data_IF_888037063531
#
_entry.id   IF_888037063531
#
_cell.length_a   1.000
_cell.length_b   1.000
_cell.length_c   1.000
_cell.angle_alpha   90.00
_cell.angle_beta   90.00
_cell.angle_gamma   90.00
#
_symmetry.space_group_name_H-M   'P 1'
#
loop_
_entity.id
_entity.type
_entity.pdbx_description
1 polymer ?
#
# COMPACT_ATOMS: atom_id res chain seq x y z
N UNK A 1 25.16 -60.04 1.41
CA UNK A 1 24.00 -60.04 0.87
C UNK A 1 22.95 -59.75 1.65
N UNK A 2 22.08 -58.39 0.65
CA UNK A 2 20.63 -58.44 0.90
C UNK A 2 20.21 -57.50 2.23
N UNK A 3 19.92 -56.09 1.90
CA UNK A 3 19.05 -55.38 3.34
C UNK A 3 18.96 -54.09 3.52
N UNK A 4 18.46 -53.61 2.13
CA UNK A 4 17.88 -52.03 1.90
C UNK A 4 17.04 -51.79 2.82
N UNK A 5 17.28 -50.61 3.12
CA UNK A 5 16.34 -49.40 4.30
C UNK A 5 16.81 -48.21 3.47
N UNK A 6 15.81 -47.80 2.74
CA UNK A 6 15.74 -45.82 1.86
C UNK A 6 15.24 -45.38 3.29
N UNK A 7 16.32 -44.30 3.89
CA UNK A 7 16.23 -43.13 4.63
C UNK A 7 16.23 -41.76 3.94
N UNK A 8 15.49 -41.71 2.52
CA UNK A 8 15.23 -40.06 2.80
C UNK A 8 14.65 -39.19 3.45
N UNK A 9 15.37 -38.68 4.12
CA UNK A 9 14.91 -37.70 5.11
C UNK A 9 15.01 -36.06 4.20
N UNK A 10 14.44 -36.02 3.41
CA UNK A 10 14.12 -34.66 2.77
C UNK A 10 14.29 -33.70 3.39
N UNK A 11 15.07 -32.89 4.20
CA UNK A 11 15.37 -31.10 4.40
C UNK A 11 15.16 -30.37 3.41
N UNK A 12 13.83 -30.52 2.85
CA UNK A 12 13.41 -29.79 1.74
C UNK A 12 12.99 -28.60 2.74
N UNK A 13 13.30 -27.96 2.26
CA UNK A 13 13.02 -25.72 2.58
C UNK A 13 11.86 -26.15 3.42
N UNK A 14 12.59 -25.17 4.57
CA UNK A 14 11.53 -24.21 5.56
C UNK A 14 11.74 -23.08 4.43
N UNK A 15 11.59 -23.25 3.01
CA UNK A 15 10.29 -22.50 2.68
C UNK A 15 9.55 -21.34 3.66
N UNK A 16 9.89 -20.64 3.98
CA UNK A 16 8.87 -19.89 4.69
C UNK A 16 8.37 -19.13 3.62
N UNK A 17 7.31 -19.53 2.74
CA UNK A 17 6.57 -18.72 1.65
C UNK A 17 5.76 -18.21 2.76
N UNK A 18 6.47 -17.06 2.63
CA UNK A 18 5.72 -15.71 3.35
C UNK A 18 4.45 -15.30 2.00
N UNK A 19 3.45 -16.10 2.28
CA UNK A 19 2.81 -15.46 1.65
C UNK A 19 2.20 -14.28 1.52
N UNK A 20 2.85 -13.48 1.52
CA UNK A 20 2.96 -12.25 1.13
C UNK A 20 1.73 -12.08 1.45
N UNK A 21 0.35 -11.23 1.66
CA UNK A 21 -0.97 -11.23 2.00
C UNK A 21 -0.94 -10.63 0.71
N UNK A 22 -1.82 -11.72 -0.48
CA UNK A 22 -1.70 -10.20 -1.47
C UNK A 22 -2.87 -9.70 -1.25
N UNK A 23 -2.28 -8.29 -1.04
CA UNK A 23 -3.20 -7.32 -0.82
C UNK A 23 -4.01 -7.30 -2.29
N UNK A 24 -5.38 -7.23 -2.44
CA UNK A 24 -6.23 -7.33 -3.98
C UNK A 24 -6.32 -5.68 -4.40
N UNK A 25 -5.86 -5.26 -5.48
CA UNK A 25 -5.78 -3.81 -6.03
C UNK A 25 -7.02 -3.85 -6.89
N UNK A 26 -7.60 -2.77 -6.89
CA UNK A 26 -8.93 -2.04 -7.69
C UNK A 26 -8.22 -1.27 -8.31
N UNK A 27 -8.23 -1.12 -9.82
CA UNK A 27 -8.23 0.08 -10.73
C UNK A 27 -9.66 0.74 -10.93
N UNK A 28 -9.96 1.78 -10.24
CA UNK A 28 -11.27 2.71 -10.48
C UNK A 28 -11.17 3.95 -11.79
N UNK A 29 -11.67 3.33 -12.83
CA UNK A 29 -11.62 4.37 -13.93
C UNK A 29 -12.51 5.91 -13.89
N UNK A 30 -12.53 6.16 -12.98
CA UNK A 30 -13.18 7.69 -12.40
C UNK A 30 -12.44 8.87 -11.95
N UNK A 31 -12.33 10.16 -12.64
CA UNK A 31 -11.49 11.08 -12.23
C UNK A 31 -12.12 11.46 -11.30
N UNK A 32 -10.74 11.59 -10.21
CA UNK A 32 -10.99 12.18 -8.54
C UNK A 32 -9.85 13.19 -8.60
N UNK A 33 -10.02 13.97 -7.27
CA UNK A 33 -8.96 14.58 -6.74
C UNK A 33 -8.20 13.55 -5.66
N UNK A 34 -7.30 13.72 -5.11
CA UNK A 34 -6.42 12.76 -4.38
C UNK A 34 -7.00 12.39 -3.07
N UNK A 35 -7.61 13.67 -2.27
CA UNK A 35 -8.79 13.26 -1.08
C UNK A 35 -10.15 12.57 -1.21
N UNK A 36 -10.72 12.79 -2.30
CA UNK A 36 -11.81 12.23 -3.07
C UNK A 36 -11.71 11.08 -3.27
N UNK A 37 -10.87 10.34 -4.21
CA UNK A 37 -10.17 9.31 -4.22
C UNK A 37 -10.31 8.55 -3.16
N UNK A 38 -9.35 8.80 -2.07
CA UNK A 38 -8.93 8.40 -0.56
C UNK A 38 -10.82 7.70 -0.10
N UNK A 39 -11.94 9.30 -0.29
CA UNK A 39 -12.56 8.91 0.40
C UNK A 39 -13.29 7.74 -0.28
N UNK A 40 -13.54 7.94 -1.33
CA UNK A 40 -14.06 6.45 -2.34
C UNK A 40 -13.54 5.21 -1.99
N UNK A 41 -11.90 5.32 -2.08
CA UNK A 41 -11.61 3.82 -1.28
C UNK A 41 -12.01 2.94 -0.18
N UNK A 42 -11.66 4.10 0.83
CA UNK A 42 -12.20 4.03 2.40
C UNK A 42 -13.94 3.96 2.60
N UNK A 43 -14.71 4.30 1.32
CA UNK A 43 -16.24 3.79 1.71
C UNK A 43 -16.43 2.27 1.06
N UNK A 44 -15.68 1.84 0.09
CA UNK A 44 -15.64 0.83 -0.49
C UNK A 44 -14.86 -0.69 -0.65
N UNK A 45 -13.53 -0.08 0.08
CA UNK A 45 -12.30 -0.76 0.43
C UNK A 45 -11.46 -0.38 1.21
N UNK A 46 -10.03 -0.55 1.76
CA UNK A 46 -9.29 -0.38 2.63
C UNK A 46 -9.09 0.67 2.51
N UNK A 47 -7.86 1.67 1.58
CA UNK A 47 -7.85 2.81 1.42
C UNK A 47 -7.40 2.41 -0.13
N UNK A 48 -6.60 3.77 -0.17
CA UNK A 48 -6.16 3.92 -1.63
C UNK A 48 -4.65 3.30 -1.68
N UNK A 49 -4.26 2.76 -2.62
CA UNK A 49 -3.31 2.09 -2.91
C UNK A 49 -2.04 2.21 -2.42
N UNK A 50 -1.05 1.01 -0.99
CA UNK A 50 -0.18 1.05 -0.43
C UNK A 50 0.59 0.34 -1.27
N UNK A 51 2.40 0.57 -1.63
CA UNK A 51 3.03 -0.04 -2.70
C UNK A 51 4.39 -0.34 -1.25
N UNK A 52 4.71 -1.56 -1.57
CA UNK A 52 6.02 -1.91 -0.17
C UNK A 52 6.84 -2.84 -1.35
N UNK A 53 6.79 -3.01 -2.42
CA UNK A 53 7.36 -3.83 -2.94
C UNK A 53 7.76 -3.49 -4.54
N UNK A 54 8.16 -4.36 -5.69
CA UNK A 54 8.01 -4.38 -6.95
C UNK A 54 7.06 -5.01 -7.32
N UNK A 55 6.75 -6.31 -6.43
CA UNK A 55 5.77 -7.20 -7.21
C UNK A 55 4.26 -6.04 -6.78
N UNK A 56 4.12 -5.39 -5.60
CA UNK A 56 3.26 -4.32 -5.89
C UNK A 56 2.99 -3.74 -7.47
N UNK A 57 3.89 -2.95 -7.40
CA UNK A 57 4.35 -2.17 -8.63
C UNK A 57 3.92 -2.73 -9.98
N UNK A 58 4.14 -4.27 -10.07
CA UNK A 58 3.74 -4.89 -11.28
C UNK A 58 2.89 -5.40 -10.73
N UNK A 59 1.93 -5.63 -9.81
CA UNK A 59 0.23 -6.03 -10.13
C UNK A 59 -0.17 -4.39 -9.96
N UNK A 60 0.02 -3.45 -9.64
CA UNK A 60 -0.80 -2.37 -9.76
C UNK A 60 -0.43 -1.80 -12.11
N UNK A 61 0.44 -2.14 -11.97
CA UNK A 61 0.51 -1.74 -13.43
C UNK A 61 0.00 -2.53 -14.40
N UNK A 62 -0.34 -3.80 -14.24
CA UNK A 62 -1.33 -4.68 -14.89
C UNK A 62 -2.61 -4.85 -14.60
N UNK A 63 -3.52 -3.85 -13.56
CA UNK A 63 -4.40 -3.73 -13.47
C UNK A 63 -5.29 -2.78 -14.24
N UNK A 64 -4.42 -1.86 -14.37
CA UNK A 64 -4.96 -0.34 -15.04
C UNK A 64 -5.13 -0.65 -16.32
N UNK A 65 -6.36 0.05 -17.37
CA UNK A 65 -6.89 -0.71 -18.72
C UNK A 65 -5.40 -0.15 -19.54
N UNK A 66 -5.41 -1.14 -20.51
CA UNK A 66 -4.56 -1.17 -21.64
C UNK A 66 -4.47 -0.13 -22.54
N UNK A 67 -5.03 0.59 -22.60
CA UNK A 67 -5.12 1.86 -23.42
C UNK A 67 -4.97 3.41 -22.37
N UNK A 68 -4.74 3.16 -21.19
CA UNK A 68 -4.78 4.18 -20.05
C UNK A 68 -2.90 4.51 -19.87
N UNK A 69 -2.82 5.55 -20.45
CA UNK A 69 -1.07 5.78 -20.47
C UNK A 69 -0.80 7.25 -19.88
N UNK A 70 -1.97 7.42 -18.79
CA UNK A 70 -1.89 8.36 -18.02
C UNK A 70 -1.24 8.15 -16.71
N UNK A 71 -0.92 8.74 -15.30
CA UNK A 71 -0.73 8.76 -13.67
C UNK A 71 -2.23 8.16 -13.06
N UNK A 72 -1.91 7.22 -12.15
CA UNK A 72 -3.50 7.59 -11.29
C UNK A 72 -3.03 7.34 -10.43
N UNK A 73 -3.98 7.89 -9.07
CA UNK A 73 -3.22 7.93 -7.49
C UNK A 73 -3.01 6.55 -7.40
N UNK A 74 -1.95 6.99 -6.51
CA UNK A 74 -1.76 5.92 -4.75
C UNK A 74 -1.70 6.62 -3.87
N UNK A 75 -1.79 5.83 -3.08
CA UNK A 75 -2.09 6.65 -1.30
C UNK A 75 -0.88 6.84 -0.87
N UNK A 76 0.24 7.26 -1.39
CA UNK A 76 1.47 8.02 -1.07
C UNK A 76 0.99 9.86 -1.39
N UNK A 77 1.25 10.38 -0.22
CA UNK A 77 1.24 11.77 0.10
C UNK A 77 2.54 12.39 1.03
N UNK A 78 2.35 13.65 1.02
CA UNK A 78 2.98 14.50 1.79
C UNK A 78 2.96 14.18 3.41
N UNK A 79 3.90 13.51 4.11
CA UNK A 79 3.54 13.79 5.41
C UNK A 79 4.13 14.88 6.04
N UNK A 80 3.66 14.80 7.96
CA UNK A 80 3.99 16.09 8.38
C UNK A 80 5.40 15.73 9.70
N UNK A 81 6.05 14.42 9.55
CA UNK A 81 7.37 14.19 9.97
C UNK A 81 7.83 13.66 8.69
N UNK A 82 9.52 13.26 9.24
CA UNK A 82 10.41 12.95 8.56
C UNK A 82 11.23 11.85 9.35
N UNK A 83 11.03 10.23 9.16
CA UNK A 83 11.78 9.57 9.59
C UNK A 83 12.97 8.54 8.38
N UNK A 84 13.74 8.35 9.01
CA UNK A 84 14.91 7.56 8.48
C UNK A 84 14.28 6.25 8.50
N UNK A 85 14.64 5.64 7.08
CA UNK A 85 14.27 4.07 6.82
C UNK A 85 15.28 3.79 5.69
N UNK A 86 15.24 2.54 5.43
CA UNK A 86 15.99 1.67 4.18
C UNK A 86 14.74 1.92 2.67
N UNK A 87 15.75 2.18 2.16
CA UNK A 87 15.14 2.31 0.59
C UNK A 87 14.40 1.16 0.11
N UNK A 88 14.64 -0.72 0.62
CA UNK A 88 14.47 -1.70 0.23
C UNK A 88 13.01 -1.95 1.08
N UNK A 89 12.01 -0.69 1.74
CA UNK A 89 11.15 -0.73 2.66
C UNK A 89 10.83 -1.42 3.59
N UNK A 90 12.38 -1.69 4.32
CA UNK A 90 12.20 -2.80 5.77
C UNK A 90 11.76 -1.21 6.84
N UNK A 91 11.17 -1.89 7.43
CA UNK A 91 10.34 -1.16 8.91
C UNK A 91 11.02 -1.43 10.00
N UNK A 92 12.41 -2.05 9.80
CA UNK A 92 13.12 -1.73 10.43
C UNK A 92 13.56 -0.35 10.43
N UNK A 93 13.79 0.59 11.56
CA UNK A 93 14.10 1.54 12.06
C UNK A 93 15.82 1.63 12.07
N UNK A 94 16.44 2.22 11.09
CA UNK A 94 18.35 1.90 11.29
C UNK A 94 18.54 1.71 12.61
N UNK A 95 18.72 0.67 13.30
CA UNK A 95 19.01 1.02 14.70
C UNK A 95 20.81 0.88 14.69
N UNK A 96 21.31 0.13 14.13
CA UNK A 96 22.63 0.15 13.60
C UNK A 96 23.08 1.55 12.46
N UNK A 97 24.28 1.68 13.36
CA UNK A 97 24.20 3.56 12.67
C UNK A 97 25.64 3.54 12.56
N UNK A 98 26.33 3.99 12.06
CA UNK A 98 27.90 4.72 11.79
C UNK A 98 27.96 5.89 11.45
N UNK A 99 27.16 7.01 11.74
CA UNK A 99 27.35 8.49 11.51
C UNK A 99 28.43 8.73 12.28
N UNK A 100 28.91 9.59 11.74
CA UNK A 100 30.32 10.61 11.85
C UNK A 100 29.55 11.64 12.91
N UNK A 101 30.42 12.09 13.63
CA UNK A 101 30.24 13.48 14.95
C UNK A 101 29.15 14.29 13.92
N UNK A 102 28.28 14.96 14.43
CA UNK A 102 27.24 15.82 13.48
C UNK A 102 26.52 15.48 12.97
N UNK A 103 26.59 14.21 12.83
CA UNK A 103 25.72 13.54 11.82
C UNK A 103 24.51 12.83 11.87
N UNK A 104 23.09 12.50 11.56
CA UNK A 104 22.48 13.46 10.57
C UNK A 104 22.27 15.04 10.91
N UNK A 105 22.63 15.52 10.12
CA UNK A 105 22.58 16.90 10.08
C UNK A 105 21.63 17.41 9.64
N UNK A 106 20.74 19.37 9.38
CA UNK A 106 19.61 19.35 9.09
C UNK A 106 19.65 19.60 7.67
N UNK A 107 20.67 19.59 6.98
CA UNK A 107 21.18 19.97 5.44
C UNK A 107 21.13 18.72 4.38
N UNK A 108 21.40 17.34 5.13
CA UNK A 108 21.05 16.15 4.42
C UNK A 108 20.13 15.09 4.42
N UNK A 109 19.36 14.83 3.20
CA UNK A 109 18.27 13.80 3.82
C UNK A 109 18.02 12.24 2.87
N UNK A 110 20.07 12.57 2.64
CA UNK A 110 20.73 11.13 1.90
C UNK A 110 22.06 10.77 2.53
N UNK A 111 22.18 9.73 2.58
CA UNK A 111 23.38 8.98 3.39
C UNK A 111 24.16 8.26 2.61
N UNK A 112 25.11 9.07 2.71
CA UNK A 112 26.28 8.65 1.98
C UNK A 112 27.65 8.22 2.72
N UNK A 113 28.63 7.35 2.16
CA UNK A 113 29.69 7.21 2.62
C UNK A 113 31.17 7.34 2.66
N UNK A 114 31.97 7.87 3.33
CA UNK A 114 32.57 8.58 3.12
C UNK A 114 33.87 7.91 4.26
N UNK A 115 35.45 8.41 4.16
CA UNK A 115 36.03 8.14 5.07
C UNK A 115 36.37 7.07 5.84
N UNK A 116 35.14 5.66 5.90
CA UNK A 116 35.00 5.02 6.87
C UNK A 116 33.61 5.09 7.64
N UNK A 117 32.81 5.98 7.68
CA UNK A 117 31.60 6.50 8.31
C UNK A 117 31.02 6.77 7.24
N UNK A 118 29.36 7.21 7.75
CA UNK A 118 28.40 7.97 7.36
C UNK A 118 28.22 8.97 7.64
N UNK A 119 27.53 9.99 6.41
CA UNK A 119 27.36 11.10 6.47
C UNK A 119 26.11 11.38 5.56
N UNK A 120 25.34 12.81 6.37
CA UNK A 120 23.94 13.06 5.48
C UNK A 120 24.20 14.09 4.62
N UNK A 121 23.89 13.95 3.23
CA UNK A 121 23.96 15.40 2.26
C UNK A 121 22.59 15.28 1.39
N UNK A 122 22.15 16.50 0.76
CA UNK A 122 21.38 16.76 -0.02
C UNK A 122 21.28 15.56 -1.19
N UNK A 123 20.33 14.81 -1.49
CA UNK A 123 20.06 14.05 -2.26
C UNK A 123 19.88 13.98 -3.91
N UNK A 124 20.52 15.74 -4.13
CA UNK A 124 20.24 15.64 -5.66
C UNK A 124 21.67 15.80 -5.87
N UNK A 125 23.10 15.45 -5.21
CA UNK A 125 24.04 15.34 -4.96
C UNK A 125 24.25 14.44 -5.74
N UNK A 126 25.49 14.66 -7.05
CA UNK A 126 25.57 13.77 -7.82
C UNK A 126 27.00 12.56 -6.99
N UNK A 127 26.61 11.51 -6.95
CA UNK A 127 27.83 10.64 -6.30
C UNK A 127 28.03 9.00 -7.21
N UNK A 128 28.81 8.62 -7.21
CA UNK A 128 28.72 6.83 -6.94
C UNK A 128 27.74 6.02 -6.14
N UNK A 129 27.45 4.96 -6.07
CA UNK A 129 26.59 4.36 -5.43
C UNK A 129 26.98 2.56 -4.99
N UNK A 130 26.42 1.95 -3.78
CA UNK A 130 26.40 0.31 -3.90
C UNK A 130 24.99 0.01 -3.73
N UNK A 131 25.03 -0.54 -4.71
CA UNK A 131 24.04 -1.70 -4.59
C UNK A 131 24.20 -3.06 -4.30
N UNK A 132 22.69 -3.65 -3.40
CA UNK A 132 23.05 -5.21 -3.23
C UNK A 132 22.04 -5.89 -4.15
N UNK A 133 22.59 -7.16 -4.39
CA UNK A 133 21.79 -8.06 -5.24
C UNK A 133 21.27 -9.17 -4.35
N UNK A 134 20.20 -9.28 -4.44
CA UNK A 134 19.65 -10.62 -3.73
C UNK A 134 19.85 -11.93 -4.35
N UNK A 135 19.72 -11.79 -5.60
CA UNK A 135 20.00 -13.10 -6.35
C UNK A 135 21.74 -13.72 -6.37
N UNK A 136 22.40 -12.96 -6.14
CA UNK A 136 23.84 -12.72 -6.25
C UNK A 136 24.16 -13.20 -5.11
N UNK A 137 23.67 -12.70 -3.85
CA UNK A 137 23.94 -12.36 -2.27
C UNK A 137 25.34 -10.89 -2.28
N UNK A 138 25.17 -9.87 -3.24
CA UNK A 138 26.62 -9.30 -3.67
C UNK A 138 26.32 -7.48 -2.99
N UNK A 139 27.11 -7.00 -2.71
CA UNK A 139 27.22 -5.88 -3.29
C UNK A 139 28.23 -5.01 -4.19
N UNK A 140 27.28 -4.32 -4.59
CA UNK A 140 27.78 -3.82 -6.34
C UNK A 140 28.41 -2.18 -6.39
N UNK A 141 29.44 -2.04 -6.29
CA UNK A 141 29.71 -0.88 -6.39
C UNK A 141 29.82 -0.35 -7.96
N UNK A 142 28.61 1.10 -7.98
CA UNK A 142 28.30 1.50 -9.45
C UNK A 142 29.18 2.74 -9.64
N UNK A 143 29.85 3.16 -10.36
CA UNK A 143 31.08 3.96 -11.10
C UNK A 143 30.04 4.83 -11.82
N UNK A 144 29.13 5.47 -11.63
CA UNK A 144 27.81 6.43 -12.14
C UNK A 144 28.10 7.26 -11.49
N UNK A 145 27.95 8.53 -11.84
CA UNK A 145 27.29 9.71 -10.81
C UNK A 145 25.70 9.75 -11.57
N UNK A 146 25.20 9.70 -10.19
CA UNK A 146 24.01 9.80 -10.26
C UNK A 146 23.64 10.09 -8.80
N UNK A 147 22.12 11.14 -8.90
CA UNK A 147 21.64 12.09 -7.76
C UNK A 147 21.17 10.57 -7.10
N UNK A 148 20.46 10.26 -5.52
CA UNK A 148 20.29 9.24 -4.61
C UNK A 148 19.23 8.64 -5.59
N UNK A 149 18.03 9.09 -5.93
CA UNK A 149 16.94 8.57 -6.54
C UNK A 149 17.21 7.70 -7.60
N UNK A 150 18.25 8.56 -8.28
CA UNK A 150 18.55 8.03 -9.90
C UNK A 150 19.41 6.79 -9.95
N UNK A 151 20.29 6.64 -8.92
CA UNK A 151 21.51 5.60 -8.03
C UNK A 151 19.94 4.61 -7.48
N UNK A 152 19.39 4.83 -6.89
CA UNK A 152 18.25 3.49 -6.31
C UNK A 152 17.24 3.22 -7.91
N UNK A 153 17.31 3.83 -8.55
CA UNK A 153 16.39 3.60 -9.71
C UNK A 153 17.28 2.65 -10.68
N UNK A 154 18.75 2.78 -10.40
CA UNK A 154 19.80 2.07 -11.34
C UNK A 154 20.03 0.78 -10.72
N UNK A 155 20.14 0.90 -9.82
CA UNK A 155 20.01 -0.74 -8.30
C UNK A 155 19.07 -1.56 -9.10
N UNK A 156 17.39 -0.62 -8.50
CA UNK A 156 16.73 -1.69 -9.08
C UNK A 156 16.59 -2.12 -10.50
N UNK A 157 17.18 -1.22 -11.57
CA UNK A 157 17.01 -1.75 -12.65
C UNK A 157 17.83 -3.20 -13.29
N UNK A 158 18.72 -3.32 -12.53
CA UNK A 158 20.26 -4.31 -12.56
C UNK A 158 20.23 -4.87 -11.75
N UNK A 159 19.76 -4.63 -10.29
CA UNK A 159 20.18 -5.88 -9.22
C UNK A 159 18.89 -5.48 -8.33
N UNK A 160 19.08 -5.41 -7.07
CA UNK A 160 17.91 -5.70 -6.05
C UNK A 160 17.63 -4.16 -5.68
N UNK A 161 18.23 -3.37 -5.11
CA UNK A 161 18.13 -2.28 -4.46
C UNK A 161 19.73 -1.43 -4.19
N UNK A 162 19.39 -0.23 -3.48
CA UNK A 162 20.63 0.11 -3.01
C UNK A 162 20.66 -0.23 -1.42
N UNK A 163 22.26 -0.49 -1.41
CA UNK A 163 22.64 -0.83 -0.21
C UNK A 163 21.81 -0.94 1.15
N UNK A 164 21.65 -1.73 1.90
CA UNK A 164 21.47 -1.87 3.42
C UNK A 164 21.99 -2.31 3.93
N UNK A 165 22.23 -1.55 5.75
CA UNK A 165 23.03 -1.67 6.33
C UNK A 165 22.35 -2.42 7.90
N UNK A 166 21.92 -3.38 8.59
CA UNK A 166 21.63 -4.09 9.63
C UNK A 166 22.13 -3.89 10.80
N UNK A 167 23.94 -4.25 10.34
CA UNK A 167 24.67 -5.05 11.27
C UNK A 167 26.06 -4.82 11.39
N UNK A 168 27.17 -4.56 12.06
CA UNK A 168 28.80 -4.63 11.21
C UNK A 168 29.29 -5.51 10.66
N UNK A 169 28.70 -7.11 10.62
CA UNK A 169 29.07 -7.63 9.15
C UNK A 169 28.43 -6.86 8.26
N UNK A 170 27.66 -6.87 7.61
CA UNK A 170 26.90 -6.00 5.82
C UNK A 170 28.13 -4.64 6.29
N UNK A 171 28.22 -4.33 7.25
CA UNK A 171 28.71 -2.95 7.38
C UNK A 171 30.51 -3.06 6.24
N UNK A 172 31.29 -4.61 7.36
CA UNK A 172 32.23 -4.72 6.95
C UNK A 172 32.71 -5.09 5.11
N UNK A 173 31.26 -6.18 4.83
CA UNK A 173 31.39 -6.18 3.15
C UNK A 173 31.03 -5.13 2.37
N UNK A 174 30.11 -4.11 2.74
CA UNK A 174 30.29 -2.84 1.85
C UNK A 174 31.63 -2.13 1.63
N UNK A 175 32.32 -1.86 2.90
CA UNK A 175 33.60 -1.60 3.20
C UNK A 175 34.20 -1.81 2.02
N UNK A 176 34.88 -3.11 1.97
CA UNK A 176 35.29 -4.17 1.30
C UNK A 176 35.01 -3.61 -0.42
N UNK A 177 34.24 -2.84 -0.95
CA UNK A 177 33.64 -2.95 -1.91
C UNK A 177 34.31 -1.67 -2.59
N UNK A 178 34.10 -0.58 -1.70
CA UNK A 178 34.56 0.56 -1.52
C UNK A 178 36.05 0.89 -1.79
N UNK A 179 36.63 2.07 -2.69
CA UNK A 179 37.63 2.51 -2.00
C UNK A 179 37.95 3.24 -1.39
N UNK A 180 39.03 3.56 -0.54
CA UNK A 180 38.85 4.41 0.68
C UNK A 180 38.82 6.00 0.32
N UNK A 181 39.26 6.34 -1.03
CA UNK A 181 38.79 8.04 -1.38
C UNK A 181 37.55 8.24 -2.03
N UNK A 182 36.66 6.70 -2.00
CA UNK A 182 35.41 6.94 -2.46
C UNK A 182 34.19 7.76 -2.06
N UNK A 183 33.12 8.34 -2.32
CA UNK A 183 31.68 9.06 -1.37
C UNK A 183 30.91 7.75 -2.55
N UNK A 184 29.74 7.57 -2.20
CA UNK A 184 29.15 6.55 -2.15
C UNK A 184 27.59 6.42 -2.00
N UNK A 185 26.73 6.92 -2.82
CA UNK A 185 25.49 6.29 -1.76
C UNK A 185 25.18 5.15 -1.24
N UNK A 186 24.45 5.29 -0.23
CA UNK A 186 23.56 3.92 0.25
C UNK A 186 22.14 4.14 0.59
N UNK A 187 21.89 2.88 0.78
CA UNK A 187 20.08 2.68 0.71
C UNK A 187 19.33 3.82 2.09
N UNK A 188 20.06 4.38 3.13
CA UNK A 188 19.56 5.37 4.19
C UNK A 188 18.92 6.62 3.38
N UNK A 189 17.73 7.09 3.82
CA UNK A 189 17.37 8.02 3.59
C UNK A 189 15.94 8.69 4.29
N UNK A 190 16.06 10.17 4.43
CA UNK A 190 15.11 10.26 5.35
C UNK A 190 14.11 10.48 4.68
N UNK A 191 12.77 10.41 4.79
CA UNK A 191 11.79 10.29 4.16
C UNK A 191 10.42 10.86 4.89
N UNK A 192 10.28 12.17 4.07
CA UNK A 192 8.79 12.70 4.32
C UNK A 192 7.64 12.54 3.79
N UNK A 193 7.75 11.60 3.01
CA UNK A 193 6.25 10.67 2.44
C UNK A 193 5.58 9.51 3.41
N UNK A 194 4.47 9.96 3.37
CA UNK A 194 3.18 8.68 4.17
C UNK A 194 2.55 8.10 3.33
N UNK A 195 2.18 6.91 3.62
CA UNK A 195 0.96 6.14 3.14
C UNK A 195 -0.52 6.64 3.82
N UNK A 196 -1.31 6.93 3.04
CA UNK A 196 -2.87 6.80 3.71
C UNK A 196 -3.12 6.47 4.98
N UNK A 197 -2.91 4.84 4.32
CA UNK A 197 -3.47 3.52 5.85
C UNK A 197 -2.52 3.92 6.93
N UNK A 198 -1.26 5.08 6.89
CA UNK A 198 -0.63 4.57 8.18
C UNK A 198 0.61 3.67 8.08
N UNK A 199 0.38 3.00 7.03
CA UNK A 199 1.21 1.74 6.68
C UNK A 199 2.81 2.41 6.83
N UNK A 200 3.53 2.09 8.02
CA UNK A 200 5.27 2.57 8.32
C UNK A 200 6.24 1.58 6.87
N UNK A 201 6.19 1.83 5.69
CA UNK A 201 6.72 1.77 4.85
C UNK A 201 7.57 2.67 3.86
N UNK A 202 8.93 2.21 3.86
CA UNK A 202 9.87 3.33 3.27
C UNK A 202 10.18 2.92 1.76
N UNK A 203 9.60 2.09 1.01
CA UNK A 203 9.52 1.34 -0.68
C UNK A 203 9.06 2.81 -1.05
N UNK A 204 9.80 3.30 -1.61
CA UNK A 204 9.95 4.62 -2.85
C UNK A 204 10.06 3.91 -4.37
N UNK A 205 9.51 4.68 -5.33
CA UNK A 205 9.69 3.95 -6.96
C UNK A 205 9.24 5.11 -7.47
N UNK A 206 10.30 6.45 -7.49
CA UNK A 206 10.54 7.76 -8.06
C UNK A 206 10.82 7.65 -9.11
N UNK A 207 9.95 8.51 -10.14
CA UNK A 207 10.85 8.59 -11.99
C UNK A 207 11.80 9.49 -11.41
N UNK A 208 12.68 9.32 -12.87
CA UNK A 208 14.02 10.38 -12.28
C UNK A 208 13.75 11.76 -12.12
N UNK A 209 14.34 12.43 -11.40
CA UNK A 209 14.30 13.53 -10.90
C UNK A 209 13.41 14.05 -9.85
N UNK A 210 12.48 12.96 -9.53
CA UNK A 210 11.49 12.84 -8.38
C UNK A 210 12.02 12.78 -6.96
N UNK A 211 11.41 12.99 -6.06
CA UNK A 211 10.63 13.89 -5.88
C UNK A 211 11.26 15.61 -6.30
N UNK A 212 10.25 15.91 -6.68
CA UNK A 212 10.99 17.51 -7.47
C UNK A 212 11.04 18.20 -5.97
N UNK A 213 12.12 19.20 -5.67
CA UNK A 213 12.64 20.07 -4.33
C UNK A 213 11.43 21.51 -4.71
N UNK A 214 10.90 21.52 -6.11
CA UNK A 214 10.41 22.80 -6.14
C UNK A 214 9.08 23.27 -5.55
N UNK A 215 8.82 24.67 -5.06
CA UNK A 215 7.63 25.28 -4.31
C UNK A 215 6.09 24.64 -5.02
N UNK A 216 6.32 24.44 -6.44
CA UNK A 216 4.74 23.76 -6.87
C UNK A 216 4.73 22.48 -7.12
N UNK A 217 5.88 21.53 -6.50
CA UNK A 217 5.60 19.89 -7.14
C UNK A 217 3.98 19.26 -6.66
N UNK A 218 3.23 19.82 -5.77
CA UNK A 218 2.38 19.34 -5.56
C UNK A 218 2.51 18.20 -4.39
N UNK A 219 1.96 17.88 -3.43
CA UNK A 219 1.73 17.07 -2.19
C UNK A 219 1.38 14.96 -2.54
N UNK A 220 0.94 14.76 -3.66
CA UNK A 220 -0.14 13.37 -3.61
C UNK A 220 0.86 12.88 -4.84
N UNK A 221 0.84 11.92 -4.91
CA UNK A 221 1.56 11.06 -5.96
C UNK A 221 0.58 10.24 -6.79
N UNK A 222 0.54 10.21 -8.17
CA UNK A 222 0.65 9.32 -8.94
C UNK A 222 1.59 8.22 -9.55
N UNK A 223 0.95 7.00 -9.84
CA UNK A 223 2.30 6.05 -10.33
C UNK A 223 1.79 5.61 -11.71
N UNK A 224 2.61 6.25 -12.94
CA UNK A 224 2.97 6.39 -14.23
C UNK A 224 2.71 4.97 -14.56
N UNK A 225 1.84 4.46 -15.25
CA UNK A 225 1.62 3.02 -16.25
C UNK A 225 2.81 3.20 -17.91
N UNK A 226 2.85 4.69 -17.80
CA UNK A 226 3.89 4.65 -19.30
C UNK A 226 5.21 4.79 -18.92
N UNK A 227 5.80 4.92 -17.80
CA UNK A 227 6.73 4.78 -17.14
C UNK A 227 7.24 3.23 -16.27
N UNK A 228 6.79 2.33 -16.50
CA UNK A 228 7.13 0.86 -16.19
C UNK A 228 6.49 1.18 -14.16
N UNK A 229 5.53 2.09 -14.10
CA UNK A 229 5.11 1.92 -12.58
C UNK A 229 5.11 2.98 -11.53
N UNK A 230 6.42 3.82 -12.32
CA UNK A 230 7.43 4.79 -11.62
C UNK A 230 6.65 6.12 -11.14
N UNK A 231 6.47 6.74 -10.12
CA UNK A 231 5.94 8.19 -9.33
C UNK A 231 6.49 8.97 -9.77
N UNK A 232 4.99 10.21 -9.96
CA UNK A 232 5.59 11.44 -9.32
C UNK A 232 4.71 12.17 -8.64
N UNK A 233 5.25 13.64 -8.09
CA UNK A 233 4.16 14.39 -7.37
C UNK A 233 3.54 14.96 -8.81
N UNK A 234 2.07 15.44 -8.07
CA UNK A 234 0.91 15.88 -8.29
C UNK A 234 0.10 16.85 -7.53
N UNK A 235 -0.46 18.22 -8.03
CA UNK A 235 -1.42 18.55 -7.10
C UNK A 235 -2.37 17.84 -6.79
N UNK A 236 -2.65 18.18 -5.21
CA UNK A 236 -4.13 16.81 -5.28
C UNK A 236 -5.26 17.03 -5.31
N UNK A 237 -5.63 18.05 -6.03
CA UNK A 237 -6.71 18.83 -6.88
C UNK A 237 -6.80 18.21 -8.49
N UNK A 238 -5.63 17.48 -8.95
CA UNK A 238 -5.63 17.02 -9.96
C UNK A 238 -6.37 15.94 -9.83
N UNK A 239 -7.76 16.11 -11.40
CA UNK A 239 -8.67 14.80 -11.67
C UNK A 239 -8.00 13.83 -12.44
N UNK A 240 -7.99 12.66 -11.55
CA UNK A 240 -7.11 11.37 -12.33
C UNK A 240 -7.80 10.01 -11.68
N UNK A 241 -7.68 9.10 -12.42
CA UNK A 241 -8.14 7.44 -11.99
C UNK A 241 -7.39 7.24 -10.56
N UNK A 242 -7.68 6.16 -10.06
CA UNK A 242 -7.12 5.98 -9.18
C UNK A 242 -6.97 4.21 -8.52
N UNK A 243 -6.27 4.24 -7.76
CA UNK A 243 -6.36 2.92 -7.55
C UNK A 243 -6.65 2.28 -5.82
N UNK A 244 -7.72 1.54 -5.43
CA UNK A 244 -8.19 1.00 -4.00
C UNK A 244 -7.36 0.29 -3.75
N UNK A 245 -6.75 -0.26 -2.53
CA UNK A 245 -6.53 -1.80 -2.00
C UNK A 245 -7.90 -2.47 -1.13
N UNK A 246 -7.30 -3.26 -0.95
CA UNK A 246 -8.38 -4.39 0.42
C UNK A 246 -9.68 -4.94 -0.59
N UNK A 247 -9.97 -5.94 0.47
CA UNK A 247 -11.48 -6.69 -0.16
C UNK A 247 -12.44 -5.70 -0.13
N UNK A 248 -13.57 -5.78 -0.97
CA UNK A 248 -14.43 -4.74 -1.43
C UNK A 248 -15.28 -5.03 0.27
N UNK A 249 -15.01 -4.09 0.53
CA UNK A 249 -16.62 -3.89 1.85
C UNK A 249 -18.24 -3.89 1.67
N UNK A 250 -18.36 -5.09 1.87
CA UNK A 250 -20.02 -5.21 1.55
C UNK A 250 -20.85 -4.91 3.21
N UNK A 251 -20.77 -3.39 2.80
CA UNK A 251 -21.66 -2.76 3.21
C UNK A 251 -23.24 -3.29 4.01
N UNK A 252 -23.39 -3.97 4.62
CA UNK A 252 -24.65 -4.91 4.96
C UNK A 252 -25.46 -3.23 5.60
N UNK A 253 -26.03 -2.63 5.14
CA UNK A 253 -27.53 -1.67 5.45
C UNK A 253 -28.45 -3.00 6.05
N UNK A 254 -28.72 -2.45 7.32
CA UNK A 254 -30.00 -3.11 7.84
C UNK A 254 -31.34 -2.35 8.15
N UNK A 255 -31.97 -2.42 7.09
CA UNK A 255 -33.71 -1.66 6.93
C UNK A 255 -34.37 -2.22 7.87
N UNK A 256 -35.42 -1.35 8.90
CA UNK A 256 -36.66 -2.22 9.56
C UNK A 256 -37.70 -1.70 8.55
N UNK A 257 -38.28 -2.77 8.66
CA UNK A 257 -39.44 -2.54 7.65
C UNK A 257 -40.90 -2.89 8.91
N UNK A 258 -41.74 -2.09 8.33
CA UNK A 258 -43.28 -2.28 9.32
C UNK A 258 -43.97 -2.36 8.24
N UNK A 259 -44.74 -3.13 8.29
CA UNK A 259 -45.50 -4.03 7.25
C UNK A 259 -47.38 -4.24 8.06
N UNK A 260 -48.33 -4.14 7.48
CA UNK A 260 -49.67 -4.62 7.74
C UNK A 260 -50.35 -4.98 6.79
N UNK A 261 -50.98 -6.26 7.00
CA UNK A 261 -51.79 -6.72 6.27
C UNK A 261 -53.18 -7.53 6.46
N UNK A 262 -54.08 -7.25 6.19
CA UNK A 262 -55.45 -8.18 6.66
C UNK A 262 -55.54 -9.59 6.52
N UNK A 263 -55.05 -9.97 5.25
CA UNK A 263 -55.47 -11.62 5.73
C UNK A 263 -54.10 -12.02 4.68
N UNK A 264 -52.92 -11.97 5.22
CA UNK A 264 -51.77 -12.53 4.72
C UNK A 264 -50.85 -13.21 6.25
N UNK A 265 -50.10 -14.49 5.73
CA UNK A 265 -48.98 -14.33 6.88
C UNK A 265 -47.48 -13.86 6.30
N UNK A 266 -47.36 -13.07 7.01
CA UNK A 266 -45.85 -11.98 6.83
C UNK A 266 -44.93 -13.15 6.64
N UNK A 267 -44.64 -14.42 7.34
CA UNK A 267 -43.54 -15.39 7.54
C UNK A 267 -43.79 -16.39 6.35
N UNK A 268 -44.53 -16.23 5.52
CA UNK A 268 -44.96 -16.81 4.15
C UNK A 268 -43.42 -16.55 3.28
N UNK A 269 -43.24 -17.72 3.00
CA UNK A 269 -41.71 -17.38 1.52
C UNK A 269 -41.97 -17.08 0.88
N UNK A 270 -43.51 -17.18 0.02
CA UNK A 270 -43.64 -16.92 -1.36
C UNK A 270 -44.05 -15.29 -1.18
N UNK A 271 -44.63 -14.82 -0.14
CA UNK A 271 -44.93 -13.56 0.07
C UNK A 271 -43.46 -12.94 0.38
N UNK A 272 -42.73 -13.32 1.44
CA UNK A 272 -41.56 -12.81 1.65
C UNK A 272 -40.76 -12.63 0.41
N UNK A 273 -40.67 -13.75 -0.83
CA UNK A 273 -40.22 -13.27 -2.00
C UNK A 273 -40.60 -12.36 -2.80
N UNK A 274 -41.73 -11.88 -2.40
CA UNK A 274 -42.74 -11.15 -3.45
C UNK A 274 -42.10 -9.17 -2.60
N UNK A 275 -41.79 -9.24 -1.75
CA UNK A 275 -41.68 -8.14 -0.99
C UNK A 275 -40.14 -7.81 -1.51
N UNK A 276 -39.08 -8.71 -1.30
CA UNK A 276 -37.98 -8.50 -1.80
C UNK A 276 -37.88 -7.77 -3.07
N UNK A 277 -38.57 -8.87 -3.68
CA UNK A 277 -38.64 -8.19 -5.36
C UNK A 277 -38.99 -6.85 -5.20
N UNK A 278 -40.21 -6.86 -4.94
CA UNK A 278 -40.78 -5.18 -4.44
C UNK A 278 -39.78 -4.03 -4.31
N UNK A 279 -39.28 -4.13 -3.12
CA UNK A 279 -37.94 -3.62 -2.92
C UNK A 279 -36.61 -3.56 -3.44
N UNK A 280 -36.44 -4.54 -4.35
CA UNK A 280 -35.36 -4.55 -5.16
C UNK A 280 -35.51 -3.23 -6.32
N UNK A 281 -36.99 -3.59 -6.91
CA UNK A 281 -37.46 -3.07 -8.27
C UNK A 281 -37.47 -1.29 -8.15
N UNK A 282 -38.03 -1.28 -6.54
CA UNK A 282 -38.03 0.07 -6.37
C UNK A 282 -36.78 0.78 -5.92
N UNK A 283 -35.72 0.04 -5.50
CA UNK A 283 -34.56 0.05 -5.14
C UNK A 283 -33.71 0.58 -6.59
N UNK A 284 -33.93 0.16 -7.61
CA UNK A 284 -33.37 0.12 -8.74
C UNK A 284 -33.77 1.59 -9.36
N UNK A 285 -35.49 2.06 -9.33
CA UNK A 285 -36.64 2.84 -9.95
C UNK A 285 -35.46 4.49 -9.10
N UNK A 286 -35.15 4.12 -8.02
CA UNK A 286 -34.55 5.46 -7.66
C UNK A 286 -32.80 5.26 -7.92
N UNK A 287 -32.33 4.70 -8.78
CA UNK A 287 -31.05 5.09 -8.88
C UNK A 287 -29.44 4.30 -8.60
N UNK A 288 -30.49 3.17 -6.97
CA UNK A 288 -29.38 2.79 -6.58
C UNK A 288 -29.29 1.68 -7.36
N UNK A 289 -28.43 1.03 -8.03
CA UNK A 289 -28.25 0.25 -9.01
C UNK A 289 -26.52 -0.38 -8.11
N UNK A 290 -27.12 -1.17 -6.98
CA UNK A 290 -25.60 -2.13 -7.19
C UNK A 290 -25.66 -3.59 -6.61
N UNK A 291 -24.81 -4.01 -6.61
CA UNK A 291 -25.21 -5.24 -6.36
C UNK A 291 -25.32 -5.86 -5.22
N UNK A 292 -26.28 -5.30 -4.76
CA UNK A 292 -26.54 -5.34 -3.50
C UNK A 292 -27.29 -7.20 -3.01
N UNK A 293 -26.61 -7.49 -2.79
CA UNK A 293 -27.67 -8.82 -2.52
C UNK A 293 -28.81 -8.10 -1.42
N UNK A 294 -30.19 -8.29 -1.07
CA UNK A 294 -31.46 -8.39 -0.93
C UNK A 294 -31.09 -9.61 -0.09
N UNK A 295 -31.35 -9.79 1.11
CA UNK A 295 -31.63 -11.09 2.16
C UNK A 295 -32.70 -10.47 3.16
N UNK A 296 -33.33 -11.71 3.83
CA UNK A 296 -34.21 -11.27 4.87
C UNK A 296 -33.01 -11.79 5.73
N UNK A 297 -33.20 -11.24 7.49
CA UNK A 297 -32.45 -11.32 8.73
C UNK A 297 -33.27 -12.38 9.37
N UNK A 298 -33.38 -13.02 9.73
CA UNK A 298 -33.77 -14.13 10.46
C UNK A 298 -33.40 -14.32 11.84
N UNK A 299 -34.20 -14.72 12.78
CA UNK A 299 -34.07 -14.81 13.97
C UNK A 299 -33.70 -16.17 14.31
N UNK A 300 -33.13 -16.72 15.30
CA UNK A 300 -32.80 -17.97 15.86
C UNK A 300 -34.02 -19.23 15.59
N UNK A 301 -35.68 -18.49 15.80
CA UNK A 301 -36.94 -19.28 15.55
C UNK A 301 -37.33 -19.18 14.28
N UNK A 302 -36.27 -18.52 12.75
CA UNK A 302 -36.22 -18.67 11.48
C UNK A 302 -37.26 -17.80 11.19
N UNK A 303 -37.68 -17.33 11.92
CA UNK A 303 -38.94 -15.94 11.56
C UNK A 303 -38.26 -14.76 10.98
N UNK A 304 -38.48 -14.06 10.75
CA UNK A 304 -38.58 -12.27 9.57
C UNK A 304 -39.28 -11.43 10.47
N UNK A 305 -40.40 -11.38 10.45
CA UNK A 305 -41.69 -10.69 10.77
C UNK A 305 -42.05 -11.00 12.72
N UNK A 306 -42.59 -10.18 13.25
CA UNK A 306 -43.30 -10.47 14.60
C UNK A 306 -44.48 -9.16 14.44
N UNK A 307 -45.60 -9.80 15.10
CA UNK A 307 -46.29 -8.98 15.56
C UNK A 307 -45.63 -8.20 16.32
N UNK A 308 -45.96 -7.05 15.93
CA UNK A 308 -46.04 -5.65 17.10
C UNK A 308 -47.17 -5.98 18.17
N UNK A 309 -46.49 -6.15 19.14
CA UNK A 309 -47.36 -6.58 20.63
C UNK A 309 -47.54 -5.02 21.25
N UNK A 310 -49.01 -4.47 21.49
CA UNK A 310 -49.17 -3.07 21.49
C UNK A 310 -48.71 -2.92 23.63
N UNK A 311 -47.73 -3.39 23.77
CA UNK A 311 -47.27 -3.23 25.22
C UNK A 311 -47.44 -1.53 25.29
N UNK A 312 -48.11 -1.16 26.02
CA UNK A 312 -48.33 0.18 26.45
C UNK A 312 -46.95 0.93 26.67
N UNK A 313 -46.43 2.12 26.58
CA UNK A 313 -45.20 3.19 27.08
C UNK A 313 -45.30 3.32 28.32
N UNK A 314 -44.16 2.36 28.83
CA UNK A 314 -42.95 3.39 29.93
C UNK A 314 -41.94 2.80 29.47
N UNK A 315 -41.26 3.01 29.13
CA UNK A 315 -39.48 3.20 29.54
C UNK A 315 -38.36 3.95 28.60
N UNK A 316 -38.23 4.97 29.32
CA UNK A 316 -36.95 5.88 29.09
C UNK A 316 -35.60 4.77 28.21
N UNK A 317 -35.39 4.52 27.05
CA UNK A 317 -33.91 3.49 26.91
C UNK A 317 -33.22 4.57 25.75
N UNK A 318 -32.44 5.56 26.26
CA UNK A 318 -31.44 6.15 25.41
C UNK A 318 -30.97 4.97 24.40
N UNK A 319 -30.76 5.20 23.12
CA UNK A 319 -29.75 4.81 22.12
C UNK A 319 -28.45 4.98 22.62
N UNK A 320 -27.95 3.82 23.43
CA UNK A 320 -26.38 3.58 23.52
C UNK A 320 -26.02 3.06 21.95
N UNK A 321 -25.41 3.89 21.33
CA UNK A 321 -24.14 3.35 20.24
C UNK A 321 -23.42 1.93 21.03
N UNK A 322 -23.44 1.39 20.13
CA UNK A 322 -21.96 -0.02 20.42
C UNK A 322 -21.60 0.06 18.69
#
# INVERSE_FOLDING_TARGET
MEGSLFVLLLLSGLFWSSSALSRPYHYINVRMSWPEAQSYCRERFTDLATVDSMDDVNRLVNIVDAGYSGSVWIGLKRGTQKRWGWSNGDDTLAQYSEWNEGHPNSEGECSYFAFGVWYSYPCSSLLHSVCYSVESAEYIRVQKWKNWTDAQSYCRQHHTDLATIHNSEEWNLIKSVIPSNSWVWFGLFLDSWEWSDKWSRFFRHWAAGQPSQSSGSGDCVGMSTADSGKWAQYSCDLQQPFICYGDKLNRKQIVRLKLSCKECTLNDPSLQTSILHEISEKLKSMGLESESKLSWRKREDEKVFDQESNYMANSNNECKKQ
#
